data_IF_568359709027
#
_entry.id   IF_568359709027
#
_cell.length_a   1.000
_cell.length_b   1.000
_cell.length_c   1.000
_cell.angle_alpha   90.00
_cell.angle_beta   90.00
_cell.angle_gamma   90.00
#
_symmetry.space_group_name_H-M   'P 1'
#
loop_
_entity.id
_entity.type
_entity.pdbx_description
1 polymer ?
#
# COMPACT_ATOMS: atom_id res chain seq x y z
N UNK A 1 38.06 25.15 3.74
CA UNK A 1 38.32 23.70 3.53
C UNK A 1 37.22 23.40 3.13
N UNK A 2 36.68 22.93 1.35
CA UNK A 2 35.04 22.28 1.67
C UNK A 2 35.29 20.95 1.54
N UNK A 3 34.78 20.44 2.20
CA UNK A 3 34.46 19.21 2.68
C UNK A 3 34.18 18.17 1.13
N UNK A 4 35.08 17.44 1.27
CA UNK A 4 34.17 16.24 0.21
C UNK A 4 33.61 15.61 0.40
N UNK A 5 32.08 15.72 -0.52
CA UNK A 5 31.15 14.29 0.11
C UNK A 5 31.55 13.52 -0.39
N UNK A 6 31.22 11.96 0.15
CA UNK A 6 32.07 10.81 0.06
C UNK A 6 30.48 9.68 -0.71
N UNK A 7 29.69 10.32 0.40
CA UNK A 7 28.18 9.33 -0.18
C UNK A 7 26.84 9.98 0.22
N UNK A 8 25.91 9.73 -0.61
CA UNK A 8 24.98 10.13 -0.04
C UNK A 8 23.25 9.27 0.27
N UNK A 9 22.74 9.36 0.59
CA UNK A 9 21.32 8.34 1.01
C UNK A 9 20.05 9.15 -0.17
N UNK A 10 19.23 8.66 -0.60
CA UNK A 10 18.32 8.95 -0.83
C UNK A 10 16.99 8.42 -0.24
N UNK A 11 16.01 9.11 0.27
CA UNK A 11 14.66 8.81 -0.12
C UNK A 11 13.85 8.02 -1.35
N UNK A 12 13.22 7.27 -1.18
CA UNK A 12 12.85 6.87 -2.54
C UNK A 12 11.38 7.90 -2.77
N UNK A 13 10.58 7.39 -2.41
CA UNK A 13 9.23 8.43 -1.89
C UNK A 13 9.32 9.66 -2.14
N UNK A 14 8.28 10.44 -3.25
CA UNK A 14 8.69 11.48 -3.10
C UNK A 14 9.82 12.87 -3.29
N UNK A 15 10.49 11.92 -3.49
CA UNK A 15 12.49 12.39 -3.84
C UNK A 15 12.41 11.67 -4.57
N UNK A 16 12.57 10.74 -5.69
CA UNK A 16 13.36 9.95 -6.47
C UNK A 16 12.02 9.54 -7.43
N UNK A 17 11.06 9.02 -6.96
CA UNK A 17 9.72 8.26 -7.76
C UNK A 17 8.03 8.98 -7.28
N UNK A 18 7.32 8.99 -7.44
CA UNK A 18 6.32 9.02 -7.49
C UNK A 18 5.37 8.03 -7.58
N UNK A 19 3.84 7.61 -6.88
CA UNK A 19 3.36 6.76 -7.61
C UNK A 19 2.88 7.20 -8.77
N UNK A 20 2.65 6.18 -9.50
CA UNK A 20 1.63 6.62 -11.25
C UNK A 20 0.26 6.65 -11.18
N UNK A 21 -0.71 7.62 -11.04
CA UNK A 21 -2.31 8.06 -10.61
C UNK A 21 -1.87 8.31 -9.68
N UNK A 22 -3.04 7.11 -8.32
CA UNK A 22 -3.51 7.46 -6.94
C UNK A 22 -3.62 5.83 -6.32
N UNK A 23 -3.01 5.63 -5.68
CA UNK A 23 -3.50 4.63 -4.99
C UNK A 23 -4.64 4.44 -5.02
N UNK A 24 -5.38 5.69 -4.10
CA UNK A 24 -7.29 5.11 -4.10
C UNK A 24 -8.06 5.24 -5.13
N UNK A 25 -7.61 5.41 -6.42
CA UNK A 25 -8.00 5.00 -7.78
C UNK A 25 -7.98 3.62 -7.73
N UNK A 26 -6.63 3.35 -8.12
CA UNK A 26 -6.26 1.81 -8.04
C UNK A 26 -6.90 0.77 -7.39
N UNK A 27 -7.55 1.12 -5.60
CA UNK A 27 -7.97 0.72 -4.91
C UNK A 27 -9.43 0.77 -5.33
N UNK A 28 -9.99 1.57 -5.80
CA UNK A 28 -11.23 1.72 -5.74
C UNK A 28 -11.79 0.98 -7.15
N UNK A 29 -11.16 0.76 -8.37
CA UNK A 29 -11.09 0.36 -9.42
C UNK A 29 -11.40 -0.81 -9.17
N UNK A 30 -10.04 -1.56 -8.77
CA UNK A 30 -10.10 -3.28 -8.22
C UNK A 30 -11.56 -3.30 -7.45
N UNK A 31 -11.73 -2.72 -6.48
CA UNK A 31 -13.11 -3.10 -5.02
C UNK A 31 -13.96 -3.31 -5.71
N UNK A 32 -14.56 -2.44 -6.88
CA UNK A 32 -15.29 -2.24 -7.66
C UNK A 32 -15.91 -3.71 -8.79
N UNK A 33 -14.60 -4.22 -9.19
CA UNK A 33 -15.01 -5.08 -9.89
C UNK A 33 -15.04 -6.37 -9.18
N UNK A 34 -14.99 -6.17 -7.74
CA UNK A 34 -14.94 -7.69 -7.08
C UNK A 34 -16.49 -6.75 -5.95
N UNK A 35 -17.14 -5.93 -5.81
CA UNK A 35 -18.47 -6.09 -5.60
C UNK A 35 -18.74 -5.04 -4.65
N UNK A 36 -17.44 -4.23 -4.25
CA UNK A 36 -17.31 -2.94 -3.76
C UNK A 36 -18.38 -1.82 -3.94
N UNK A 37 -19.46 -1.39 -3.16
CA UNK A 37 -20.50 -0.45 -3.60
C UNK A 37 -20.01 1.04 -3.71
N UNK A 38 -19.30 1.67 -4.54
CA UNK A 38 -18.87 2.69 -4.96
C UNK A 38 -20.48 3.67 -4.62
N UNK A 39 -19.58 4.92 -3.98
CA UNK A 39 -20.11 6.06 -3.80
C UNK A 39 -19.10 7.34 -4.75
N UNK A 40 -19.96 8.22 -4.17
CA UNK A 40 -19.20 9.82 -5.37
C UNK A 40 -17.45 10.05 -4.00
N UNK A 41 -17.70 9.83 -2.91
CA UNK A 41 -16.49 10.20 -2.12
C UNK A 41 -16.13 9.06 -1.93
N UNK A 42 -15.96 7.95 -2.63
CA UNK A 42 -15.17 6.65 -2.02
C UNK A 42 -13.50 6.36 -2.36
N UNK A 43 -13.41 7.56 -3.85
CA UNK A 43 -11.66 7.07 -4.02
C UNK A 43 -11.25 7.93 -2.47
N UNK A 44 -11.79 9.46 -2.34
CA UNK A 44 -11.19 10.46 -1.15
C UNK A 44 -11.68 9.50 0.39
N UNK A 45 -12.18 8.99 0.58
CA UNK A 45 -12.25 8.17 1.93
C UNK A 45 -11.45 6.88 1.52
N UNK A 46 -11.36 6.42 0.76
CA UNK A 46 -10.30 5.15 0.36
C UNK A 46 -8.67 5.86 0.59
N UNK A 47 -8.56 6.85 -0.08
CA UNK A 47 -7.10 7.65 -0.05
C UNK A 47 -6.70 8.36 1.31
N UNK A 48 -8.15 8.66 2.72
CA UNK A 48 -7.91 8.86 3.81
C UNK A 48 -7.57 7.70 4.27
N UNK A 49 -8.27 6.65 4.31
CA UNK A 49 -8.01 5.46 4.94
C UNK A 49 -6.94 4.90 4.83
N UNK A 50 -6.35 5.17 3.45
CA UNK A 50 -4.62 4.27 3.22
C UNK A 50 -4.03 4.86 4.09
N UNK A 51 -3.97 6.88 4.39
CA UNK A 51 -2.99 7.54 5.35
C UNK A 51 -2.84 7.23 6.39
N UNK A 52 -4.32 6.89 6.89
CA UNK A 52 -3.81 6.50 8.39
C UNK A 52 -3.66 5.02 8.49
N UNK A 53 -4.14 4.16 7.70
CA UNK A 53 -3.64 2.87 8.08
C UNK A 53 -2.22 2.42 7.77
N UNK A 54 -1.59 3.43 6.91
CA UNK A 54 0.02 3.33 6.81
C UNK A 54 1.07 4.13 7.90
N UNK A 55 0.35 5.19 8.29
CA UNK A 55 0.77 5.84 9.07
C UNK A 55 0.90 5.27 10.89
N UNK A 56 -0.22 4.31 11.14
CA UNK A 56 -0.71 3.58 12.42
C UNK A 56 0.18 1.76 12.26
N UNK A 57 0.47 1.88 11.00
CA UNK A 57 1.37 0.41 10.73
C UNK A 57 2.76 0.13 11.63
N UNK A 58 2.72 -0.98 11.98
CA UNK A 58 4.33 -0.74 12.44
C UNK A 58 5.54 -0.81 11.18
N UNK A 59 6.66 0.22 11.83
CA UNK A 59 7.46 -0.26 10.28
C UNK A 59 7.69 -2.07 9.63
N UNK A 60 8.19 -1.60 8.53
CA UNK A 60 8.25 -3.10 7.75
C UNK A 60 9.32 -3.74 7.90
N UNK A 61 9.90 -3.70 9.73
CA UNK A 61 11.02 -4.34 9.69
C UNK A 61 10.79 -5.96 10.23
N UNK A 62 11.53 -6.94 9.58
CA UNK A 62 11.15 -8.54 10.03
C UNK A 62 12.16 -9.12 10.74
N UNK A 63 12.26 -10.10 11.23
CA UNK A 63 13.32 -10.44 12.35
C UNK A 63 13.51 -12.21 10.95
N UNK A 64 13.13 -12.15 10.14
CA UNK A 64 13.53 -13.50 9.10
C UNK A 64 14.66 -12.83 8.56
N UNK A 65 15.83 -13.56 7.82
CA UNK A 65 16.92 -13.14 7.26
C UNK A 65 16.58 -14.21 6.04
N UNK A 66 15.92 -15.19 5.23
CA UNK A 66 15.26 -15.94 4.57
C UNK A 66 15.02 -15.05 3.44
N UNK A 67 15.23 -14.59 2.21
CA UNK A 67 14.52 -13.59 1.35
C UNK A 67 13.19 -13.54 0.73
N UNK A 68 13.27 -15.34 0.72
CA UNK A 68 11.41 -15.49 0.12
C UNK A 68 10.47 -15.24 1.90
N UNK A 69 11.11 -15.18 3.04
CA UNK A 69 10.19 -15.55 4.11
C UNK A 69 10.19 -13.80 4.26
N UNK A 70 11.32 -13.00 3.80
CA UNK A 70 11.03 -11.75 3.70
C UNK A 70 10.07 -10.87 2.91
N UNK A 71 10.06 -11.63 1.87
CA UNK A 71 8.91 -11.20 0.73
C UNK A 71 7.42 -11.58 1.37
N UNK A 72 7.45 -12.75 1.68
CA UNK A 72 5.92 -13.05 2.74
C UNK A 72 5.58 -12.26 3.87
N UNK A 73 6.70 -11.91 4.38
CA UNK A 73 6.36 -10.76 5.58
C UNK A 73 5.86 -9.58 4.76
N UNK A 74 6.51 -9.11 3.83
CA UNK A 74 6.16 -8.17 2.76
C UNK A 74 4.28 -7.87 2.69
N UNK A 75 4.19 -8.84 2.29
CA UNK A 75 3.14 -9.40 1.57
C UNK A 75 1.73 -9.17 2.56
N UNK A 76 2.08 -10.05 3.78
CA UNK A 76 1.32 -9.90 5.05
C UNK A 76 1.16 -8.54 5.54
N UNK A 77 2.21 -8.12 5.52
CA UNK A 77 2.32 -6.49 6.60
C UNK A 77 1.63 -5.69 5.68
N UNK A 78 1.85 -5.97 4.33
CA UNK A 78 0.40 -5.07 3.20
C UNK A 78 -1.13 -5.19 3.17
N UNK A 79 -0.98 -6.67 3.42
CA UNK A 79 -2.31 -7.41 3.57
C UNK A 79 -2.94 -6.56 4.77
N UNK A 80 -2.57 -6.27 6.19
CA UNK A 80 -2.87 -5.78 7.38
C UNK A 80 -3.46 -4.25 7.12
N UNK A 81 -2.63 -3.36 6.19
CA UNK A 81 -2.63 -2.10 5.70
C UNK A 81 -4.15 -2.17 4.49
N UNK A 82 -3.64 -2.97 3.78
CA UNK A 82 -5.00 -3.05 2.95
C UNK A 82 -6.57 -3.29 3.88
N UNK A 83 -6.14 -4.05 3.83
CA UNK A 83 -7.27 -5.11 4.91
C UNK A 83 -7.96 -3.86 6.48
N UNK A 84 -7.11 -2.85 6.87
CA UNK A 84 -7.51 -1.71 7.83
C UNK A 84 -8.13 -0.61 6.62
N UNK A 85 -7.80 -0.06 5.50
CA UNK A 85 -8.32 0.53 4.21
C UNK A 85 -10.10 0.32 4.51
N UNK A 86 -10.43 -1.02 3.73
CA UNK A 86 -11.68 -1.53 3.29
C UNK A 86 -12.37 -1.82 5.17
N UNK A 87 -11.58 -1.99 5.86
CA UNK A 87 -12.67 -2.28 7.38
C UNK A 87 -13.00 -1.25 7.63
N UNK A 88 -12.28 0.22 7.07
CA UNK A 88 -12.74 1.45 7.45
C UNK A 88 -13.73 2.19 6.62
N UNK A 89 -13.85 1.89 5.34
CA UNK A 89 -14.79 2.29 3.91
C UNK A 89 -15.71 1.65 3.86
N UNK A 90 -15.68 0.51 4.18
CA UNK A 90 -16.96 -0.31 4.00
C UNK A 90 -16.32 -1.70 3.19
N UNK A 91 -16.46 -3.22 4.14
CA UNK A 91 -16.11 -4.29 4.13
C UNK A 91 -17.05 -4.86 3.00
N UNK A 92 -16.35 -5.95 2.41
CA UNK A 92 -16.72 -6.55 0.76
C UNK A 92 -16.58 -8.09 1.13
N UNK A 93 -17.23 -8.81 0.73
CA UNK A 93 -16.71 -10.45 0.62
C UNK A 93 -15.64 -11.01 0.32
N UNK A 94 -15.48 -10.51 -1.19
CA UNK A 94 -14.75 -10.66 -1.78
C UNK A 94 -13.04 -10.13 -1.75
N UNK A 95 -12.86 -9.71 -0.55
CA UNK A 95 -12.22 -8.58 -0.41
C UNK A 95 -10.34 -9.52 -0.71
N UNK A 96 -10.01 -10.39 -0.09
CA UNK A 96 -8.82 -11.20 -0.73
C UNK A 96 -8.52 -11.61 -2.00
N UNK A 97 -9.75 -11.46 -2.70
CA UNK A 97 -9.83 -11.41 -4.25
C UNK A 97 -8.38 -9.83 -4.91
N UNK A 98 -9.82 -8.46 -4.12
CA UNK A 98 -9.33 -7.57 -4.61
C UNK A 98 -7.39 -7.43 -3.71
N UNK A 99 -7.24 -7.87 -2.85
CA UNK A 99 -5.98 -7.87 -2.13
C UNK A 99 -4.99 -8.39 -2.87
N UNK A 100 -5.38 -9.66 -3.81
CA UNK A 100 -4.15 -10.32 -4.46
C UNK A 100 -4.35 -9.27 -6.10
N UNK A 101 -5.24 -8.76 -6.67
CA UNK A 101 -5.11 -7.63 -7.65
C UNK A 101 -4.38 -6.66 -7.65
N UNK A 102 -4.54 -5.86 -6.15
CA UNK A 102 -3.75 -4.65 -5.79
C UNK A 102 -2.69 -5.28 -5.69
N UNK A 103 -1.91 -5.74 -4.80
CA UNK A 103 -1.09 -6.03 -4.65
C UNK A 103 0.22 -6.85 -5.96
N UNK A 104 -0.39 -7.50 -6.34
CA UNK A 104 0.05 -7.83 -8.42
C UNK A 104 0.42 -6.90 -8.84
N UNK A 105 -0.15 -5.91 -8.84
CA UNK A 105 -0.65 -4.69 -9.88
C UNK A 105 0.69 -3.74 -9.58
N UNK A 106 1.46 -3.92 -8.11
CA UNK A 106 2.68 -2.99 -7.81
C UNK A 106 3.72 -4.15 -7.93
N UNK A 107 4.09 -5.27 -8.07
CA UNK A 107 4.96 -6.16 -7.96
C UNK A 107 5.83 -6.17 -9.07
N UNK A 108 5.82 -5.29 -10.22
CA UNK A 108 6.49 -5.32 -11.62
C UNK A 108 6.66 -3.65 -11.49
#
# INVERSE_FOLDING_TARGET
>A
MTHSIRVVFFDAADTLFHVHGSVAEMYLRHAVEFGFRQKPDSAKEIGQAFRRAFHEAPPPVFAVTEPAQIKQSERLWWFDIVHNVFYRVGMFERFDEVFDQVFRSFED
#
